data_IF_129537715678
#
_entry.id   IF_129537715678
#
_cell.length_a   1.000
_cell.length_b   1.000
_cell.length_c   1.000
_cell.angle_alpha   90.00
_cell.angle_beta   90.00
_cell.angle_gamma   90.00
#
_symmetry.space_group_name_H-M   'P 1'
#
loop_
_entity.id
_entity.type
_entity.pdbx_description
1 polymer ?
#
# COMPACT_ATOMS: atom_id res chain seq x y z
N UNK A 1 -8.92 -1.09 25.48
CA UNK A 1 -9.12 -1.27 23.60
C UNK A 1 -7.63 -1.17 23.02
N UNK A 2 -7.08 -2.22 22.60
CA UNK A 2 -5.88 -1.92 21.72
C UNK A 2 -5.56 -1.13 20.47
N UNK A 3 -4.94 -0.16 20.63
CA UNK A 3 -4.84 0.50 19.16
C UNK A 3 -3.08 0.52 18.44
N UNK A 4 -3.31 -0.53 16.97
CA UNK A 4 -2.09 -0.09 15.96
C UNK A 4 -1.48 0.68 16.08
N UNK A 5 -2.08 1.97 15.95
CA UNK A 5 -1.63 3.33 15.53
C UNK A 5 -2.51 4.43 16.43
N UNK A 6 -1.65 5.40 16.93
CA UNK A 6 -2.23 6.07 17.79
C UNK A 6 -1.34 7.52 18.04
N UNK A 7 -2.00 8.62 18.16
CA UNK A 7 -1.12 10.01 17.86
C UNK A 7 -2.38 10.64 18.62
N UNK A 8 -1.88 11.55 19.64
CA UNK A 8 -2.35 12.56 20.60
C UNK A 8 -1.82 14.24 20.63
N UNK A 9 -2.56 14.85 20.03
CA UNK A 9 -2.33 16.31 19.85
C UNK A 9 -0.74 16.24 19.27
N UNK A 10 -0.65 15.58 17.93
CA UNK A 10 0.26 15.11 16.91
C UNK A 10 0.18 16.86 16.53
N UNK A 11 1.55 17.76 16.12
CA UNK A 11 1.98 18.47 15.37
C UNK A 11 2.61 18.99 13.99
N UNK A 12 2.99 18.52 13.64
CA UNK A 12 3.99 17.91 12.53
C UNK A 12 5.41 19.29 12.54
N UNK A 13 6.16 18.66 12.61
CA UNK A 13 7.46 19.14 12.86
C UNK A 13 7.71 20.42 11.94
N UNK A 14 7.59 20.31 10.35
CA UNK A 14 7.86 21.01 9.73
C UNK A 14 6.52 22.43 9.31
N UNK A 15 6.66 23.35 9.28
CA UNK A 15 5.81 24.29 9.18
C UNK A 15 4.24 23.99 7.94
N UNK A 16 5.12 23.70 6.98
CA UNK A 16 4.31 23.68 5.58
C UNK A 16 3.57 22.25 5.49
N UNK A 17 3.75 21.65 6.71
CA UNK A 17 2.40 20.18 6.82
C UNK A 17 2.00 19.98 7.72
N UNK A 18 1.73 21.44 8.58
CA UNK A 18 0.73 21.54 9.78
C UNK A 18 -0.27 21.53 9.36
N UNK A 19 -1.22 20.63 10.08
CA UNK A 19 -2.75 20.53 9.88
C UNK A 19 -3.47 21.98 10.63
N UNK A 20 -4.50 22.09 10.21
CA UNK A 20 -5.34 23.49 11.05
C UNK A 20 -5.86 23.10 12.69
N UNK A 21 -5.49 21.84 13.12
CA UNK A 21 -5.64 21.27 14.50
C UNK A 21 -5.04 20.17 14.55
N UNK A 22 -4.44 20.61 15.88
CA UNK A 22 -3.48 18.78 16.17
C UNK A 22 -4.25 17.83 15.93
N UNK A 23 -3.20 16.68 15.27
CA UNK A 23 -3.74 15.29 14.87
C UNK A 23 -4.47 14.74 16.08
N UNK A 24 -5.12 14.29 16.22
CA UNK A 24 -5.80 13.15 17.16
C UNK A 24 -6.24 12.18 16.65
N UNK A 25 -5.84 10.77 16.75
CA UNK A 25 -6.39 9.43 16.03
C UNK A 25 -6.07 8.03 16.67
N UNK A 26 -7.00 7.10 16.73
CA UNK A 26 -6.51 6.06 17.30
C UNK A 26 -7.15 4.43 16.19
N UNK A 27 -6.34 4.24 15.65
CA UNK A 27 -6.81 2.76 15.05
C UNK A 27 -6.81 1.73 15.68
N UNK A 28 -8.15 1.19 16.19
CA UNK A 28 -8.06 -0.23 17.15
C UNK A 28 -7.10 -0.84 16.14
N UNK A 29 -6.91 -1.87 17.04
CA UNK A 29 -6.79 -3.04 16.52
C UNK A 29 -7.55 -3.85 15.99
N UNK A 30 -7.44 -4.73 14.54
CA UNK A 30 -8.53 -5.25 13.84
C UNK A 30 -10.06 -4.16 12.97
N UNK A 31 -9.38 -2.97 13.22
CA UNK A 31 -10.14 -1.89 12.71
C UNK A 31 -9.89 -1.75 11.17
N UNK A 32 -11.02 -1.86 10.37
CA UNK A 32 -10.93 -1.52 8.75
C UNK A 32 -10.80 -0.24 8.63
N UNK A 33 -10.47 0.87 7.83
CA UNK A 33 -10.31 2.14 8.06
C UNK A 33 -10.72 2.77 6.79
N UNK A 34 -11.36 4.04 6.18
CA UNK A 34 -11.72 4.15 4.63
C UNK A 34 -11.48 5.88 5.40
N UNK A 35 -10.43 6.24 4.51
CA UNK A 35 -9.93 8.17 4.65
C UNK A 35 -10.60 7.99 3.50
N UNK A 36 -12.06 8.91 3.65
CA UNK A 36 -12.29 9.91 2.69
C UNK A 36 -12.61 11.53 2.97
N UNK A 37 -12.42 12.34 1.31
CA UNK A 37 -12.68 13.85 1.44
C UNK A 37 -11.86 13.80 -0.27
N UNK A 38 -12.22 15.36 -0.35
CA UNK A 38 -12.10 16.00 -1.33
C UNK A 38 -10.59 16.32 -1.76
N UNK A 39 -10.01 15.85 -3.11
CA UNK A 39 -8.68 16.61 -3.37
C UNK A 39 -7.72 17.68 -2.37
N UNK A 40 -7.03 17.64 -2.03
CA UNK A 40 -6.05 19.00 -1.00
C UNK A 40 -6.53 18.46 0.11
N UNK A 41 -7.59 17.39 0.60
CA UNK A 41 -7.98 17.79 1.84
C UNK A 41 -6.72 17.24 3.25
N UNK A 42 -5.48 16.67 2.54
CA UNK A 42 -4.95 16.50 3.77
C UNK A 42 -4.79 15.14 3.79
N UNK A 43 -5.24 14.12 2.67
CA UNK A 43 -5.04 12.73 3.05
C UNK A 43 -3.62 12.40 3.23
N UNK A 44 -3.05 12.37 1.84
CA UNK A 44 -1.66 12.28 1.58
C UNK A 44 -0.70 12.54 2.70
N UNK A 45 -0.83 13.78 3.48
CA UNK A 45 -0.50 14.37 4.68
C UNK A 45 -0.36 13.45 5.61
N UNK A 46 -1.87 12.36 5.93
CA UNK A 46 -2.54 12.18 7.72
C UNK A 46 -1.52 10.65 7.56
N UNK A 47 -1.43 10.12 5.99
CA UNK A 47 -0.60 9.22 5.57
C UNK A 47 0.85 8.57 5.90
N UNK A 48 1.49 10.37 5.28
CA UNK A 48 2.85 10.23 5.80
C UNK A 48 3.35 10.66 6.64
N UNK A 49 2.86 11.65 7.72
CA UNK A 49 2.37 11.14 8.94
C UNK A 49 2.41 10.01 9.59
N UNK A 50 1.29 9.39 9.40
CA UNK A 50 1.31 7.66 10.04
C UNK A 50 2.64 7.00 9.75
N UNK A 51 2.82 7.20 8.80
CA UNK A 51 4.18 6.37 8.16
C UNK A 51 5.38 7.10 8.44
N UNK A 52 5.29 7.55 9.67
CA UNK A 52 6.67 8.50 10.38
C UNK A 52 7.59 8.98 9.45
N UNK A 53 7.15 9.25 7.92
CA UNK A 53 7.68 10.25 6.79
C UNK A 53 8.02 11.53 6.98
N UNK A 54 6.87 12.31 7.99
CA UNK A 54 6.56 13.38 8.68
C UNK A 54 7.04 13.65 10.02
N UNK A 55 7.95 13.83 10.59
CA UNK A 55 8.33 13.70 12.21
C UNK A 55 7.21 14.45 12.74
N UNK A 56 6.32 14.56 13.91
CA UNK A 56 5.80 15.45 14.58
C UNK A 56 6.54 16.52 15.69
N UNK A 57 6.15 17.25 16.30
CA UNK A 57 7.10 17.96 16.98
C UNK A 57 7.17 17.70 18.51
N UNK A 58 5.85 17.24 18.72
CA UNK A 58 5.96 17.39 19.56
C UNK A 58 4.50 15.70 19.84
N UNK A 59 4.63 14.84 21.05
CA UNK A 59 3.79 13.51 20.88
C UNK A 59 3.82 12.71 19.62
N UNK A 60 4.99 11.88 19.50
CA UNK A 60 5.28 10.82 18.63
C UNK A 60 4.07 10.10 18.26
N UNK A 61 3.85 9.35 16.70
CA UNK A 61 3.15 8.65 16.63
C UNK A 61 3.30 7.32 17.45
N UNK A 62 2.26 6.67 18.05
CA UNK A 62 2.66 5.76 18.71
C UNK A 62 2.09 4.32 17.98
N UNK A 63 3.09 3.00 17.84
CA UNK A 63 2.58 1.56 17.21
C UNK A 63 2.76 1.13 18.50
N UNK A 64 1.64 0.01 17.87
CA UNK A 64 1.70 -1.45 18.14
C UNK A 64 1.29 -2.33 17.44
N UNK A 65 2.63 -3.20 17.12
CA UNK A 65 2.03 -3.97 15.62
C UNK A 65 1.72 -5.47 16.37
N UNK A 66 1.78 -5.88 17.44
CA UNK A 66 2.17 -7.17 17.94
C UNK A 66 0.85 -7.74 17.28
N UNK A 67 0.92 -9.38 16.76
CA UNK A 67 2.38 -10.09 16.79
C UNK A 67 3.43 -9.80 16.03
N UNK A 68 3.76 -8.91 15.85
CA UNK A 68 4.67 -8.85 15.17
C UNK A 68 5.87 -8.35 15.83
N UNK A 69 7.08 -9.42 15.17
CA UNK A 69 8.54 -9.52 15.83
C UNK A 69 9.57 -7.77 15.60
N UNK A 70 8.90 -6.88 14.84
CA UNK A 70 9.57 -5.51 13.89
C UNK A 70 8.78 -4.55 14.79
N UNK A 71 9.44 -3.73 15.84
CA UNK A 71 8.51 -2.54 16.10
C UNK A 71 8.75 -1.38 14.98
N UNK A 72 9.65 -1.17 13.91
CA UNK A 72 9.76 -0.71 12.67
C UNK A 72 8.23 -0.46 11.90
N UNK A 73 7.91 0.95 11.42
CA UNK A 73 7.12 1.42 11.10
C UNK A 73 6.94 0.90 9.65
N UNK A 74 8.33 0.96 9.40
CA UNK A 74 8.36 0.46 7.61
C UNK A 74 8.39 -0.77 7.42
N UNK A 75 8.72 -2.16 8.14
CA UNK A 75 8.22 -3.44 8.25
C UNK A 75 6.74 -3.91 8.39
N UNK A 76 6.00 -2.87 9.11
CA UNK A 76 5.44 -3.33 9.63
C UNK A 76 3.57 -2.32 8.64
N UNK A 77 3.73 -1.31 8.19
CA UNK A 77 3.22 -0.68 7.09
C UNK A 77 3.83 -0.65 6.16
N UNK A 78 2.52 -1.05 5.11
CA UNK A 78 3.21 -1.01 3.36
C UNK A 78 1.83 -0.04 3.10
N UNK A 79 2.37 0.65 1.91
CA UNK A 79 1.78 1.70 1.31
C UNK A 79 1.27 1.18 -0.11
N UNK A 80 0.44 0.90 -1.18
CA UNK A 80 0.09 0.91 -1.97
C UNK A 80 -0.71 1.89 -2.78
N UNK A 81 0.22 2.68 -3.93
CA UNK A 81 -0.40 3.76 -4.31
C UNK A 81 -0.62 3.22 -5.61
N UNK A 82 -1.67 3.42 -6.68
CA UNK A 82 -2.16 3.10 -7.66
C UNK A 82 -1.91 4.71 -7.95
N UNK A 83 -1.38 5.65 -8.46
CA UNK A 83 -1.46 6.54 -9.23
C UNK A 83 -1.31 6.22 -10.76
N UNK A 84 -1.85 7.00 -11.51
CA UNK A 84 -1.05 6.92 -13.37
C UNK A 84 0.30 6.58 -13.60
N UNK A 85 1.32 7.82 -12.36
CA UNK A 85 2.10 7.40 -12.73
C UNK A 85 3.21 6.34 -12.12
N UNK A 86 3.79 5.85 -12.72
CA UNK A 86 4.76 4.80 -12.29
C UNK A 86 6.07 5.30 -11.21
N UNK A 87 5.41 6.10 -9.85
CA UNK A 87 6.09 6.62 -9.11
C UNK A 87 6.46 5.99 -7.69
N UNK A 88 7.57 5.33 -7.71
CA UNK A 88 8.16 5.46 -6.78
C UNK A 88 9.78 5.67 -7.46
N UNK A 89 10.61 6.02 -6.67
CA UNK A 89 11.93 6.36 -7.05
C UNK A 89 12.52 5.03 -8.57
N UNK A 90 11.79 3.83 -8.07
CA UNK A 90 12.42 2.98 -8.86
C UNK A 90 11.69 2.58 -10.37
N UNK A 91 10.27 3.16 -9.95
CA UNK A 91 9.82 3.03 -11.29
C UNK A 91 9.68 3.86 -12.33
N UNK A 92 10.51 5.57 -12.07
CA UNK A 92 10.48 6.24 -13.06
C UNK A 92 11.62 5.68 -14.18
N UNK A 93 12.81 5.16 -13.26
CA UNK A 93 13.92 4.05 -13.84
C UNK A 93 13.17 3.08 -14.96
N UNK A 94 12.43 2.45 -14.48
CA UNK A 94 12.07 1.62 -15.56
C UNK A 94 10.78 1.90 -16.45
N UNK A 95 10.27 3.24 -16.05
CA UNK A 95 9.52 3.99 -17.42
C UNK A 95 10.61 4.24 -18.43
N UNK A 96 11.49 5.33 -17.97
CA UNK A 96 12.73 5.14 -19.18
C UNK A 96 13.03 4.48 -19.61
N UNK A 97 13.44 3.29 -19.18
CA UNK A 97 14.29 2.15 -19.80
C UNK A 97 13.12 1.41 -20.45
N UNK A 98 11.70 1.59 -20.79
CA UNK A 98 11.09 1.36 -21.56
C UNK A 98 11.00 1.57 -22.98
N UNK A 99 11.24 2.69 -23.29
CA UNK A 99 11.13 3.69 -23.84
C UNK A 99 12.61 3.67 -24.23
N UNK A 100 13.92 3.43 -23.84
CA UNK A 100 15.07 3.54 -24.20
C UNK A 100 15.45 1.92 -24.07
N UNK A 101 14.93 1.32 -23.68
CA UNK A 101 15.41 -0.13 -24.49
C UNK A 101 15.70 -0.91 -24.91
N UNK A 102 17.11 -1.09 -25.56
CA UNK A 102 17.50 -2.08 -26.34
C UNK A 102 18.22 -2.98 -26.23
N UNK A 103 18.66 -3.15 -24.35
CA UNK A 103 18.90 -4.45 -24.09
C UNK A 103 17.84 -4.85 -22.66
N UNK A 104 17.11 -5.58 -23.29
CA UNK A 104 16.10 -6.58 -22.20
C UNK A 104 16.40 -7.18 -21.12
N UNK A 105 18.04 -7.52 -21.59
CA UNK A 105 18.74 -8.47 -20.83
C UNK A 105 18.94 -7.91 -19.32
N UNK A 106 19.85 -6.38 -19.15
CA UNK A 106 20.00 -5.71 -17.73
C UNK A 106 18.30 -5.81 -16.42
N UNK A 107 17.20 -6.37 -17.12
CA UNK A 107 16.23 -5.42 -16.81
C UNK A 107 15.47 -6.92 -15.73
N UNK A 108 15.07 -7.26 -14.16
CA UNK A 108 14.65 -8.43 -13.71
C UNK A 108 13.63 -9.00 -14.13
N UNK A 109 13.50 -10.14 -14.03
CA UNK A 109 12.29 -10.70 -14.53
C UNK A 109 11.70 -10.72 -13.00
N UNK A 110 10.21 -10.87 -13.08
CA UNK A 110 8.68 -10.50 -12.13
C UNK A 110 9.47 -11.75 -11.11
N UNK A 111 9.70 -12.88 -11.12
CA UNK A 111 10.45 -13.79 -10.01
C UNK A 111 11.30 -13.41 -8.91
N UNK A 112 11.97 -12.52 -9.73
CA UNK A 112 13.77 -11.87 -8.79
C UNK A 112 13.20 -10.71 -7.93
N UNK A 113 12.04 -10.26 -8.37
CA UNK A 113 11.08 -8.97 -7.57
C UNK A 113 10.24 -9.29 -6.34
N UNK A 114 10.15 -10.48 -6.49
CA UNK A 114 9.03 -11.09 -5.46
C UNK A 114 9.62 -11.58 -4.30
N UNK A 115 9.34 -11.14 -3.28
CA UNK A 115 10.19 -11.36 -1.95
C UNK A 115 9.19 -12.75 -1.45
N UNK A 116 10.45 -13.47 -0.67
CA UNK A 116 10.05 -15.19 -0.57
C UNK A 116 8.69 -14.99 0.62
N UNK A 117 7.94 -15.65 0.06
CA UNK A 117 6.86 -16.12 0.94
C UNK A 117 6.87 -16.97 2.56
N UNK A 118 6.54 -16.15 3.12
CA UNK A 118 6.22 -16.23 4.93
C UNK A 118 5.22 -17.61 4.99
N UNK A 119 4.09 -17.06 4.19
CA UNK A 119 2.87 -18.06 4.32
C UNK A 119 3.22 -18.67 2.77
N UNK A 120 2.94 -19.84 2.61
CA UNK A 120 3.08 -20.72 1.23
C UNK A 120 1.25 -20.54 1.19
N UNK A 121 0.59 -21.07 1.44
CA UNK A 121 -1.04 -20.86 1.17
C UNK A 121 -1.57 -19.01 0.61
N UNK A 122 -0.84 -18.20 1.38
CA UNK A 122 -1.00 -16.75 0.82
C UNK A 122 -0.58 -16.78 -0.27
N UNK A 123 0.70 -17.23 -0.52
CA UNK A 123 1.20 -17.29 -1.94
C UNK A 123 0.19 -17.58 -3.27
N UNK A 124 0.44 -18.96 -2.75
CA UNK A 124 -0.44 -19.49 -4.05
C UNK A 124 -2.08 -19.09 -4.12
N UNK A 125 -2.84 -18.76 -3.14
CA UNK A 125 -3.90 -17.90 -3.60
C UNK A 125 -3.55 -16.67 -4.21
N UNK A 126 -2.78 -15.59 -3.54
CA UNK A 126 -2.24 -14.26 -4.57
C UNK A 126 -2.33 -14.67 -5.76
N UNK A 127 -0.92 -15.92 -6.22
CA UNK A 127 -0.87 -16.49 -7.73
C UNK A 127 -1.89 -16.83 -8.34
N UNK A 128 -2.90 -17.52 -7.89
CA UNK A 128 -3.68 -18.63 -8.32
C UNK A 128 -5.06 -16.62 -8.57
N UNK A 129 -5.27 -15.62 -7.47
CA UNK A 129 -6.22 -14.64 -7.71
C UNK A 129 -5.44 -14.02 -9.07
N UNK A 130 -4.83 -13.52 -8.77
CA UNK A 130 -3.92 -12.18 -10.00
C UNK A 130 -3.28 -13.14 -11.19
N UNK A 131 -3.10 -14.45 -11.02
CA UNK A 131 -2.55 -15.06 -12.73
C UNK A 131 -1.34 -14.84 -12.73
N UNK A 132 -0.67 -14.86 -11.59
CA UNK A 132 1.01 -14.22 -11.45
C UNK A 132 2.04 -15.27 -12.32
N UNK A 133 1.49 -16.63 -12.51
CA UNK A 133 2.35 -17.70 -12.78
C UNK A 133 2.77 -17.86 -14.16
N UNK A 134 2.42 -16.93 -15.40
CA UNK A 134 2.17 -16.35 -16.59
C UNK A 134 2.99 -15.13 -16.55
N UNK A 135 3.30 -14.65 -15.79
CA UNK A 135 4.06 -13.12 -15.37
C UNK A 135 5.60 -13.46 -14.98
N UNK A 136 5.92 -14.92 -14.36
CA UNK A 136 7.42 -14.89 -13.58
C UNK A 136 8.34 -14.73 -14.52
N UNK A 137 8.31 -15.10 -15.20
CA UNK A 137 8.98 -15.47 -16.74
C UNK A 137 9.03 -14.18 -17.19
N UNK A 138 8.90 -12.80 -17.45
CA UNK A 138 8.43 -12.01 -17.83
C UNK A 138 9.40 -10.48 -17.22
N UNK A 139 10.08 -9.84 -18.15
CA UNK A 139 10.97 -8.66 -17.66
C UNK A 139 9.85 -7.82 -17.01
N UNK A 140 10.01 -7.04 -16.17
CA UNK A 140 8.98 -5.98 -15.03
C UNK A 140 8.69 -4.92 -16.38
N UNK A 141 9.76 -4.18 -17.16
CA UNK A 141 9.65 -3.60 -18.21
C UNK A 141 8.33 -4.00 -18.99
N UNK A 142 8.34 -5.24 -19.58
CA UNK A 142 6.87 -5.69 -20.58
C UNK A 142 5.80 -5.75 -19.91
N UNK A 143 5.41 -5.69 -18.54
CA UNK A 143 4.45 -5.81 -17.81
C UNK A 143 3.47 -5.16 -18.50
N UNK A 144 1.95 -5.17 -18.60
CA UNK A 144 1.29 -4.57 -19.03
C UNK A 144 1.04 -3.15 -17.45
N UNK A 145 -0.32 -2.08 -17.69
CA UNK A 145 -0.47 -1.40 -16.78
C UNK A 145 -1.13 -2.45 -14.99
N UNK A 146 -1.96 -3.10 -16.07
CA UNK A 146 -3.25 -3.92 -15.67
C UNK A 146 -1.87 -5.12 -14.57
N UNK A 147 -1.01 -6.13 -15.56
CA UNK A 147 0.06 -6.93 -15.22
C UNK A 147 0.54 -6.16 -13.75
N UNK A 148 1.59 -4.92 -14.03
CA UNK A 148 2.08 -4.19 -12.76
C UNK A 148 1.44 -4.35 -11.67
N UNK A 149 -0.17 -3.76 -11.63
CA UNK A 149 -1.08 -3.52 -10.08
C UNK A 149 -0.87 -4.57 -9.68
N UNK A 150 -0.98 -6.04 -10.69
CA UNK A 150 -1.18 -7.67 -9.90
C UNK A 150 -0.19 -7.55 -9.33
N UNK A 151 1.03 -7.55 -9.79
CA UNK A 151 2.55 -8.01 -9.72
C UNK A 151 2.71 -7.15 -8.18
N UNK A 152 2.29 -5.77 -8.16
CA UNK A 152 2.75 -4.54 -6.95
C UNK A 152 1.83 -4.93 -5.75
N UNK A 153 0.70 -5.25 -5.68
CA UNK A 153 -0.54 -6.20 -4.92
C UNK A 153 -0.02 -7.48 -4.17
N UNK A 154 0.24 -8.19 -4.95
CA UNK A 154 0.92 -9.43 -5.22
C UNK A 154 2.58 -9.48 -4.06
N UNK A 155 3.63 -8.38 -4.55
CA UNK A 155 4.64 -8.24 -3.67
C UNK A 155 4.52 -7.56 -2.74
N UNK A 156 3.22 -6.96 -1.93
CA UNK A 156 3.13 -5.80 -0.82
C UNK A 156 2.78 -7.20 0.11
N UNK A 157 1.34 -8.07 -0.39
CA UNK A 157 1.09 -8.43 0.44
C UNK A 157 2.15 -9.93 0.43
N UNK A 158 2.35 -10.00 0.24
CA UNK A 158 3.69 -11.58 0.30
C UNK A 158 4.57 -11.26 1.51
N UNK A 159 5.06 -9.75 1.32
CA UNK A 159 5.48 -9.22 2.77
C UNK A 159 4.90 -9.25 4.13
N UNK A 160 3.48 -9.49 4.07
CA UNK A 160 2.93 -9.34 5.67
C UNK A 160 2.70 -8.90 6.39
N UNK A 161 2.29 -7.56 6.00
CA UNK A 161 2.17 -6.43 6.76
C UNK A 161 0.96 -6.61 7.46
N UNK A 162 1.31 -5.45 8.54
CA UNK A 162 0.40 -5.63 9.82
C UNK A 162 -0.87 -4.45 9.46
N UNK A 163 -0.54 -3.30 9.29
CA UNK A 163 -0.89 -2.64 8.04
C UNK A 163 -0.97 -2.45 7.05
N UNK A 164 -1.81 -2.52 5.89
CA UNK A 164 -2.10 -2.28 4.59
C UNK A 164 -2.44 -1.08 4.02
N UNK A 165 -2.18 0.20 3.73
CA UNK A 165 -2.74 1.39 3.13
C UNK A 165 -2.41 1.45 1.53
N UNK A 166 -3.72 1.56 1.14
CA UNK A 166 -3.89 1.08 -0.08
C UNK A 166 -4.56 2.90 -0.78
N UNK A 167 -4.08 3.45 -1.59
CA UNK A 167 -4.41 4.69 -2.38
C UNK A 167 -5.51 4.27 -3.70
N UNK A 168 -6.86 4.09 -3.90
CA UNK A 168 -7.41 4.37 -4.78
C UNK A 168 -7.47 2.13 -5.32
N UNK A 169 -7.59 1.72 -4.26
CA UNK A 169 -6.97 0.14 -4.90
C UNK A 169 -7.73 -0.84 -5.94
N UNK A 170 -8.80 0.02 -6.29
CA UNK A 170 -9.69 -0.78 -7.59
C UNK A 170 -9.53 -0.07 -9.19
N UNK A 171 -9.03 1.03 -8.54
CA UNK A 171 -8.82 1.61 -10.12
C UNK A 171 -7.81 0.69 -10.82
N UNK A 172 -8.46 0.60 -12.16
CA UNK A 172 -7.64 0.13 -13.43
C UNK A 172 -7.95 -1.53 -13.46
N UNK A 173 -8.70 -2.01 -12.31
CA UNK A 173 -8.97 -3.58 -12.10
C UNK A 173 -10.32 -3.98 -13.05
N UNK A 174 -10.17 -4.88 -13.68
CA UNK A 174 -11.85 -5.10 -13.99
C UNK A 174 -12.86 -5.42 -13.28
N UNK A 175 -13.93 -5.46 -13.27
CA UNK A 175 -15.17 -5.88 -12.11
C UNK A 175 -14.81 -7.17 -11.30
N UNK A 176 -14.32 -8.10 -11.80
CA UNK A 176 -14.32 -9.59 -11.81
C UNK A 176 -13.12 -9.75 -10.51
N UNK A 177 -11.99 -8.97 -11.00
CA UNK A 177 -10.47 -9.18 -10.28
C UNK A 177 -10.44 -7.97 -8.79
N UNK A 178 -11.50 -7.06 -9.12
CA UNK A 178 -12.05 -6.00 -8.56
C UNK A 178 -12.95 -6.82 -6.72
N UNK A 179 -13.34 -7.60 -7.25
CA UNK A 179 -14.63 -8.06 -6.29
C UNK A 179 -13.91 -9.63 -5.69
N UNK A 180 -12.68 -9.83 -6.86
CA UNK A 180 -12.13 -11.26 -6.07
C UNK A 180 -10.93 -10.30 -5.09
N UNK A 181 -10.63 -9.32 -5.39
CA UNK A 181 -9.30 -8.34 -4.51
C UNK A 181 -10.16 -8.19 -2.93
N UNK A 182 -11.46 -8.02 -2.94
CA UNK A 182 -12.25 -7.29 -1.98
C UNK A 182 -12.43 -8.28 -1.45
N UNK A 183 -12.99 -9.79 -1.97
CA UNK A 183 -13.25 -11.19 -0.97
C UNK A 183 -11.78 -11.58 -0.34
N UNK A 184 -10.63 -11.44 -1.46
CA UNK A 184 -9.51 -11.68 -0.34
C UNK A 184 -8.61 -11.31 0.44
N UNK A 185 -9.38 -9.54 0.62
CA UNK A 185 -9.14 -8.90 1.54
C UNK A 185 -9.49 -8.96 2.70
N UNK A 186 -11.29 -9.59 2.98
CA UNK A 186 -11.95 -9.36 3.67
C UNK A 186 -11.81 -11.01 4.69
N UNK A 187 -10.98 -11.74 3.63
CA UNK A 187 -10.79 -13.02 4.40
C UNK A 187 -9.19 -12.67 5.11
N UNK A 188 -8.34 -11.81 4.85
CA UNK A 188 -7.10 -11.97 5.21
C UNK A 188 -7.38 -10.73 6.29
N UNK A 189 -8.28 -10.08 6.49
CA UNK A 189 -8.38 -9.55 7.38
C UNK A 189 -9.19 -9.99 8.54
N UNK A 190 -10.24 -10.96 8.13
CA UNK A 190 -11.03 -12.12 9.38
C UNK A 190 -9.59 -13.18 9.69
N UNK A 191 -9.38 -13.51 8.94
CA UNK A 191 -8.13 -14.99 9.42
C UNK A 191 -6.60 -14.36 9.96
N UNK A 192 -6.33 -12.90 9.74
CA UNK A 192 -4.99 -12.32 10.12
C UNK A 192 -5.21 -11.33 11.13
N UNK A 193 -4.08 -11.25 11.80
CA UNK A 193 -3.96 -9.91 11.66
C UNK A 193 -3.57 -8.48 10.79
N UNK A 194 -3.83 -8.87 9.87
CA UNK A 194 -4.05 -7.82 8.67
C UNK A 194 -4.52 -6.60 9.52
N UNK A 195 -4.47 -5.46 9.45
CA UNK A 195 -5.30 -4.12 9.22
C UNK A 195 -5.15 -3.59 8.29
N UNK A 196 -6.48 -2.78 7.32
CA UNK A 196 -7.01 -2.30 6.15
C UNK A 196 -6.84 -0.71 5.99
N UNK A 197 -6.25 -0.14 5.50
CA UNK A 197 -6.64 1.16 5.44
C UNK A 197 -6.99 1.80 3.94
N UNK A 198 -8.38 2.09 3.35
CA UNK A 198 -8.10 2.64 2.20
C UNK A 198 -8.64 3.72 2.47
N UNK A 199 -7.94 4.73 1.03
CA UNK A 199 -8.23 6.53 1.32
C UNK A 199 -8.39 6.59 -0.55
N UNK A 200 -9.64 7.15 -0.96
CA UNK A 200 -9.91 7.08 -1.86
C UNK A 200 -10.06 8.43 -2.27
N UNK A 201 -10.47 9.22 -3.42
CA UNK A 201 -10.80 10.09 -3.68
C UNK A 201 -12.12 10.10 -4.41
N UNK A 202 -13.17 11.07 -3.76
CA UNK A 202 -14.42 11.82 -3.89
C UNK A 202 -14.53 12.43 -4.91
N UNK A 203 -14.38 12.16 -6.59
CA UNK A 203 -15.03 13.08 -7.22
C UNK A 203 -16.84 13.18 -7.64
N UNK A 204 -16.77 14.44 -7.22
CA UNK A 204 -18.39 14.45 -7.33
C UNK A 204 -18.72 14.40 -8.67
N UNK A 205 -19.82 13.89 -9.11
CA UNK A 205 -20.08 13.77 -10.52
C UNK A 205 -20.53 14.94 -10.90
N UNK A 206 -20.01 15.59 -11.79
CA UNK A 206 -20.00 16.77 -12.24
C UNK A 206 -21.91 17.06 -12.93
N UNK A 207 -22.48 17.40 -12.24
CA UNK A 207 -23.56 17.69 -12.85
C UNK A 207 -23.77 18.45 -14.06
#
# INVERSE_FOLDING_TARGET
>A
MQYTISVENGVARHPMYRMKEPLNLRFAAGEHIAVVGANGAGKSLLIDTLTGRYPLLMNEVKYDFSPSSSPLASDNIKCITFRDSYGDADGNYYYQQRWNAHDLDDTPLVRDLLPAAKNEVLRQALYDLFHIGPMLDKHIILLSSGELRKFQLTKTLLSDPRVLIMDNPFIGLDVQTREQLHQLLKELTERTSLQAVSYTHLTLPTT
#
